data_IF_983499467898
#
_entry.id   IF_983499467898
#
_cell.length_a   1.000
_cell.length_b   1.000
_cell.length_c   1.000
_cell.angle_alpha   90.00
_cell.angle_beta   90.00
_cell.angle_gamma   90.00
#
_symmetry.space_group_name_H-M   'P 1'
#
loop_
_entity.id
_entity.type
_entity.pdbx_description
1 polymer ?
#
# COMPACT_ATOMS: atom_id res chain seq x y z
N UNK A 1 -18.75 -56.59 -34.01
CA UNK A 1 -16.65 -57.38 -34.31
C UNK A 1 -15.84 -56.51 -32.84
N UNK A 2 -15.62 -56.79 -31.61
CA UNK A 2 -14.94 -57.87 -31.27
C UNK A 2 -13.70 -57.81 -32.54
N UNK A 3 -12.66 -57.98 -31.36
CA UNK A 3 -11.66 -58.98 -31.22
C UNK A 3 -10.87 -57.91 -29.91
N UNK A 4 -10.76 -57.66 -28.89
CA UNK A 4 -9.05 -58.34 -27.84
C UNK A 4 -8.15 -57.99 -28.82
N UNK A 5 -7.19 -58.02 -27.39
CA UNK A 5 -5.96 -58.30 -26.89
C UNK A 5 -4.66 -57.22 -26.34
N UNK A 6 -4.17 -56.90 -25.79
CA UNK A 6 -3.90 -57.70 -24.47
C UNK A 6 -2.23 -58.06 -24.02
N UNK A 7 -1.30 -57.84 -24.22
CA UNK A 7 -0.11 -58.29 -23.59
C UNK A 7 0.46 -56.87 -22.07
N UNK A 8 0.48 -57.26 -20.97
CA UNK A 8 1.70 -58.38 -20.01
C UNK A 8 2.64 -57.84 -20.10
N UNK A 9 3.59 -57.77 -19.60
CA UNK A 9 4.32 -58.17 -18.01
C UNK A 9 5.27 -57.14 -17.13
N UNK A 10 4.95 -56.74 -16.16
CA UNK A 10 5.96 -57.51 -15.10
C UNK A 10 7.30 -57.86 -15.10
N UNK A 11 8.26 -57.70 -14.29
CA UNK A 11 8.66 -56.67 -13.01
C UNK A 11 10.07 -57.20 -12.52
N UNK A 12 10.63 -56.69 -12.20
CA UNK A 12 12.00 -56.86 -10.57
C UNK A 12 13.12 -57.46 -11.12
N UNK A 13 14.30 -56.20 -10.50
CA UNK A 13 14.87 -57.17 -9.33
C UNK A 13 16.35 -55.91 -9.51
N UNK A 14 16.47 -55.19 -8.53
CA UNK A 14 16.84 -56.05 -6.80
C UNK A 14 18.75 -56.25 -7.14
N UNK A 15 19.20 -55.27 -6.16
CA UNK A 15 20.89 -55.98 -6.22
C UNK A 15 20.69 -55.36 -4.64
N UNK A 16 20.53 -55.67 -3.02
CA UNK A 16 21.45 -56.91 -2.79
C UNK A 16 22.44 -55.88 -1.65
N UNK A 17 22.37 -55.90 -0.63
CA UNK A 17 23.58 -56.22 0.61
C UNK A 17 23.06 -55.86 1.55
N UNK A 18 23.16 -57.42 2.44
CA UNK A 18 23.06 -57.10 3.88
C UNK A 18 24.54 -57.66 4.67
N UNK A 19 24.39 -56.43 5.83
CA UNK A 19 25.56 -57.12 6.83
C UNK A 19 25.23 -56.83 7.88
N UNK A 20 24.61 -58.41 8.78
CA UNK A 20 24.37 -58.41 10.31
C UNK A 20 25.74 -58.50 10.84
N UNK A 21 26.54 -57.64 12.02
CA UNK A 21 26.91 -57.80 12.62
C UNK A 21 26.78 -57.96 13.99
N UNK A 22 26.63 -58.50 14.99
CA UNK A 22 26.40 -59.16 16.39
C UNK A 22 27.40 -58.64 17.50
N UNK A 23 27.31 -57.95 18.40
CA UNK A 23 28.16 -58.60 19.30
C UNK A 23 27.84 -57.46 21.17
N UNK A 24 27.68 -57.74 21.84
CA UNK A 24 27.19 -57.10 22.90
C UNK A 24 28.34 -56.74 23.89
N UNK A 25 28.02 -55.94 25.00
CA UNK A 25 29.00 -55.80 26.42
C UNK A 25 28.22 -54.24 27.05
N UNK A 26 27.28 -53.94 28.04
CA UNK A 26 27.96 -54.15 29.50
C UNK A 26 28.99 -53.38 29.52
N UNK A 27 29.14 -52.33 30.63
CA UNK A 27 28.49 -52.25 31.50
C UNK A 27 28.42 -50.34 31.97
N UNK A 28 28.26 -49.91 33.12
CA UNK A 28 27.46 -48.88 33.50
C UNK A 28 27.67 -47.43 34.07
N UNK A 29 26.62 -46.98 34.55
CA UNK A 29 26.23 -45.38 35.83
C UNK A 29 27.42 -44.51 35.26
N UNK A 30 26.79 -43.29 35.56
CA UNK A 30 27.29 -42.13 35.73
C UNK A 30 26.21 -40.96 35.03
N UNK A 31 25.37 -40.97 36.07
CA UNK A 31 24.46 -39.54 36.29
C UNK A 31 25.01 -38.68 36.48
N UNK A 32 24.76 -37.40 35.52
CA UNK A 32 25.28 -36.19 36.16
C UNK A 32 24.09 -35.26 35.05
N UNK A 33 23.44 -35.26 35.72
CA UNK A 33 21.95 -33.82 35.15
C UNK A 33 23.08 -32.66 34.57
N UNK A 34 22.80 -32.31 33.48
CA UNK A 34 23.41 -30.47 33.17
C UNK A 34 22.94 -30.65 31.33
N UNK A 35 22.22 -30.79 30.79
CA UNK A 35 21.14 -29.74 29.55
C UNK A 35 20.05 -29.81 29.38
N UNK A 36 19.39 -29.26 29.89
CA UNK A 36 17.65 -29.05 29.11
C UNK A 36 18.44 -28.63 27.82
N UNK A 37 17.59 -29.36 26.71
CA UNK A 37 17.89 -28.72 25.23
C UNK A 37 16.55 -27.89 25.53
N UNK A 38 16.53 -26.36 25.62
CA UNK A 38 15.96 -25.11 25.69
C UNK A 38 16.66 -24.52 24.26
N UNK A 39 16.08 -25.58 23.27
CA UNK A 39 15.86 -25.66 21.43
C UNK A 39 14.75 -26.52 21.20
N UNK A 40 13.92 -25.97 21.43
CA UNK A 40 11.98 -26.16 21.12
C UNK A 40 10.93 -25.77 21.96
N UNK A 41 10.97 -24.59 22.27
CA UNK A 41 10.05 -23.45 22.44
C UNK A 41 9.61 -22.89 21.64
N UNK A 42 9.10 -23.73 20.32
CA UNK A 42 8.49 -23.70 19.51
C UNK A 42 7.01 -22.93 20.11
N UNK A 43 6.64 -21.55 19.79
CA UNK A 43 4.99 -21.94 20.34
C UNK A 43 4.46 -21.96 19.20
N UNK A 44 4.20 -23.24 18.99
CA UNK A 44 2.79 -23.61 18.06
C UNK A 44 1.40 -23.42 18.69
N UNK A 45 1.60 -22.17 19.27
CA UNK A 45 0.26 -20.83 19.68
C UNK A 45 -0.15 -20.40 18.98
N UNK A 46 0.17 -20.08 17.67
CA UNK A 46 -0.16 -19.68 16.04
C UNK A 46 -1.86 -20.21 16.20
N UNK A 47 -2.67 -19.61 17.21
CA UNK A 47 -4.11 -19.71 16.97
C UNK A 47 -4.62 -19.80 15.39
N UNK A 48 -5.57 -20.84 15.22
CA UNK A 48 -5.76 -20.85 13.64
C UNK A 48 -6.37 -19.39 13.41
N UNK A 49 -7.01 -18.72 14.36
CA UNK A 49 -7.55 -17.10 14.18
C UNK A 49 -6.53 -15.86 13.56
N UNK A 50 -4.75 -16.32 13.63
CA UNK A 50 -3.84 -15.71 13.15
C UNK A 50 -3.09 -16.04 12.04
N UNK A 51 -3.56 -17.45 12.02
CA UNK A 51 -3.87 -18.29 10.44
C UNK A 51 -4.88 -17.57 9.45
N UNK A 52 -5.26 -17.17 9.76
CA UNK A 52 -6.89 -16.78 8.94
C UNK A 52 -7.13 -15.14 9.06
N UNK A 53 -6.01 -14.35 9.79
CA UNK A 53 -5.37 -13.42 8.89
C UNK A 53 -4.38 -13.45 8.04
N UNK A 54 -5.07 -14.01 6.73
CA UNK A 54 -4.52 -14.10 5.98
C UNK A 54 -3.75 -12.98 5.44
N UNK A 55 -2.40 -12.82 5.96
CA UNK A 55 -1.77 -11.40 5.26
C UNK A 55 -2.63 -10.62 4.09
N UNK A 56 -3.00 -9.95 4.98
CA UNK A 56 -3.65 -8.91 4.21
C UNK A 56 -2.75 -7.36 4.55
N UNK A 57 -1.66 -7.90 3.42
CA UNK A 57 -0.42 -6.78 3.05
C UNK A 57 -1.27 -5.20 3.91
N UNK A 58 -0.80 -4.70 4.53
CA UNK A 58 -1.52 -3.55 5.44
C UNK A 58 -1.06 -2.43 4.00
N UNK A 59 -0.01 -2.63 3.05
CA UNK A 59 0.74 -1.35 2.41
C UNK A 59 -0.52 -1.93 1.10
N UNK A 60 -1.18 -2.77 0.63
CA UNK A 60 -1.79 -3.08 -0.75
C UNK A 60 -3.58 -2.67 -0.18
N UNK A 61 -4.22 -2.75 0.36
CA UNK A 61 -5.12 -2.97 1.00
C UNK A 61 -5.68 -1.61 2.30
N UNK A 62 -6.78 -0.71 2.27
CA UNK A 62 -7.27 -0.46 2.85
C UNK A 62 -7.91 -0.71 4.36
N UNK A 63 -7.54 -0.43 5.66
CA UNK A 63 -7.99 -0.60 6.42
C UNK A 63 -9.73 -1.29 6.31
N UNK A 64 -10.14 -2.58 7.41
CA UNK A 64 -11.18 -3.14 6.92
C UNK A 64 -12.59 -2.63 7.93
N UNK A 65 -13.39 -1.75 7.44
CA UNK A 65 -14.63 -0.85 8.18
C UNK A 65 -14.92 -2.20 8.58
N UNK A 66 -15.20 -1.78 10.39
CA UNK A 66 -15.79 -2.56 11.22
C UNK A 66 -16.98 -3.00 10.86
N UNK A 67 -17.63 -3.99 11.62
CA UNK A 67 -18.86 -4.96 11.52
C UNK A 67 -19.83 -4.28 11.79
N UNK A 68 -21.01 -4.25 11.24
CA UNK A 68 -21.91 -3.08 11.27
C UNK A 68 -22.58 -4.00 12.42
N UNK A 69 -23.75 -3.21 13.16
CA UNK A 69 -24.41 -3.57 14.70
C UNK A 69 -24.68 -5.09 14.13
N UNK A 70 -25.73 -5.85 12.87
CA UNK A 70 -26.20 -7.03 12.93
C UNK A 70 -25.11 -7.93 12.51
N UNK A 71 -24.16 -7.21 11.97
CA UNK A 71 -22.82 -8.72 11.57
C UNK A 71 -22.33 -8.76 12.72
N UNK A 72 -22.23 -8.05 13.82
CA UNK A 72 -21.47 -8.13 15.24
C UNK A 72 -22.51 -9.34 15.74
N UNK A 73 -24.25 -9.14 15.99
CA UNK A 73 -25.00 -9.89 16.37
C UNK A 73 -25.25 -11.04 15.70
N UNK A 74 -24.99 -11.22 14.80
CA UNK A 74 -25.03 -12.66 13.77
C UNK A 74 -23.73 -13.38 14.26
N UNK A 75 -22.70 -12.71 14.56
CA UNK A 75 -21.26 -13.44 14.85
C UNK A 75 -21.24 -13.72 16.36
N UNK A 76 -21.82 -12.70 17.28
CA UNK A 76 -22.59 -13.32 18.84
C UNK A 76 -23.16 -14.70 18.58
N UNK A 77 -23.99 -14.92 17.62
CA UNK A 77 -24.85 -16.08 17.64
C UNK A 77 -24.51 -17.04 17.36
N UNK A 78 -23.58 -16.62 15.96
CA UNK A 78 -22.94 -17.92 15.58
C UNK A 78 -21.38 -18.71 17.05
N UNK A 79 -20.88 -17.86 17.13
CA UNK A 79 -20.49 -18.03 18.80
C UNK A 79 -20.79 -19.26 19.78
N UNK A 80 -22.45 -18.21 19.93
CA UNK A 80 -23.01 -19.31 21.26
C UNK A 80 -23.42 -20.58 20.32
N UNK A 81 -23.82 -20.21 18.81
CA UNK A 81 -23.82 -22.37 18.79
C UNK A 81 -22.75 -23.27 18.90
N UNK A 82 -21.66 -22.14 18.49
CA UNK A 82 -20.02 -23.50 18.31
C UNK A 82 -19.68 -23.75 19.66
N UNK A 83 -19.99 -22.47 20.87
CA UNK A 83 -20.07 -23.61 22.49
C UNK A 83 -20.43 -24.50 22.92
N UNK A 84 -21.75 -24.91 22.07
CA UNK A 84 -22.60 -26.23 22.34
C UNK A 84 -21.96 -27.15 21.08
N UNK A 85 -21.57 -26.70 20.10
CA UNK A 85 -21.09 -27.57 19.12
C UNK A 85 -19.80 -27.15 18.07
N UNK A 86 -18.64 -27.04 18.60
CA UNK A 86 -17.23 -26.66 18.45
C UNK A 86 -16.87 -27.02 16.89
N UNK A 87 -17.51 -28.30 16.51
CA UNK A 87 -17.06 -28.50 14.99
C UNK A 87 -18.10 -27.98 13.76
N UNK A 88 -19.38 -27.84 14.58
CA UNK A 88 -20.16 -27.28 13.34
C UNK A 88 -19.70 -26.16 12.53
N UNK A 89 -19.94 -26.95 10.95
CA UNK A 89 -19.67 -25.90 9.71
C UNK A 89 -20.88 -25.38 9.57
N UNK A 90 -21.04 -23.74 10.02
CA UNK A 90 -21.95 -22.75 9.81
C UNK A 90 -22.16 -22.13 8.44
N UNK A 91 -22.72 -22.54 7.85
CA UNK A 91 -22.97 -21.41 6.42
C UNK A 91 -23.47 -20.29 7.05
N UNK A 92 -22.44 -19.31 6.90
CA UNK A 92 -22.80 -18.14 7.34
C UNK A 92 -24.03 -17.60 6.70
N UNK A 93 -24.14 -17.66 5.01
CA UNK A 93 -24.95 -16.77 4.86
C UNK A 93 -26.93 -17.10 4.95
N UNK A 94 -26.60 -18.81 5.08
CA UNK A 94 -27.89 -19.32 5.23
C UNK A 94 -28.36 -19.10 6.86
N UNK A 95 -27.22 -19.19 7.34
CA UNK A 95 -27.96 -18.82 8.91
C UNK A 95 -28.02 -17.51 9.56
N UNK A 96 -27.15 -16.55 8.40
CA UNK A 96 -27.65 -14.81 8.68
C UNK A 96 -29.18 -14.75 7.93
N UNK A 97 -29.72 -15.31 7.01
CA UNK A 97 -31.16 -15.60 6.46
C UNK A 97 -32.21 -15.78 7.88
N UNK A 98 -31.87 -17.12 7.53
CA UNK A 98 -32.89 -17.61 8.70
C UNK A 98 -33.03 -18.26 10.29
N UNK A 99 -32.11 -17.59 10.72
CA UNK A 99 -31.85 -17.28 12.12
C UNK A 99 -31.78 -16.23 12.48
N UNK A 100 -30.59 -15.18 11.83
CA UNK A 100 -29.77 -14.39 12.56
C UNK A 100 -30.89 -12.74 12.20
N UNK A 101 -31.34 -13.16 10.79
CA UNK A 101 -32.15 -11.96 10.38
C UNK A 101 -33.36 -11.61 10.90
N UNK A 102 -34.12 -12.86 11.14
CA UNK A 102 -35.81 -12.45 11.98
C UNK A 102 -35.22 -12.45 13.27
N UNK A 103 -34.65 -12.82 14.08
CA UNK A 103 -33.99 -12.77 15.34
C UNK A 103 -33.43 -11.15 15.72
N UNK A 104 -33.06 -10.94 15.00
CA UNK A 104 -32.71 -9.57 14.91
C UNK A 104 -33.57 -8.51 14.73
N UNK A 105 -34.80 -8.39 13.89
CA UNK A 105 -35.87 -7.98 13.91
C UNK A 105 -36.73 -8.12 14.42
N UNK A 106 -36.76 -9.32 15.65
CA UNK A 106 -37.49 -9.36 16.61
C UNK A 106 -36.84 -8.85 18.07
N UNK A 107 -35.85 -7.96 17.86
CA UNK A 107 -34.63 -7.50 19.00
C UNK A 107 -35.64 -6.01 19.52
N UNK A 108 -35.75 -6.15 20.78
CA UNK A 108 -35.98 -4.53 21.28
C UNK A 108 -34.92 -3.94 20.94
N UNK A 109 -35.19 -2.94 21.00
CA UNK A 109 -34.10 -1.32 21.04
C UNK A 109 -33.19 -1.42 21.85
N UNK A 110 -33.61 -1.76 22.86
CA UNK A 110 -33.01 -1.78 24.22
C UNK A 110 -31.40 -2.86 24.00
N UNK A 111 -32.00 -3.75 23.66
CA UNK A 111 -30.89 -5.17 23.04
C UNK A 111 -30.23 -5.02 22.21
N UNK A 112 -30.57 -4.29 20.95
CA UNK A 112 -29.25 -3.69 19.82
C UNK A 112 -28.58 -2.58 20.35
N UNK A 113 -28.69 -1.90 21.16
CA UNK A 113 -28.02 -0.85 21.60
C UNK A 113 -26.26 -1.17 22.06
N UNK A 114 -26.09 -1.98 22.68
CA UNK A 114 -24.47 -2.84 22.47
C UNK A 114 -24.09 -2.66 21.66
N UNK A 115 -24.42 -3.50 20.88
CA UNK A 115 -24.01 -3.93 19.05
C UNK A 115 -23.68 -2.26 18.79
N UNK A 116 -24.49 -1.65 18.90
CA UNK A 116 -24.88 0.13 17.87
C UNK A 116 -23.65 0.89 18.65
N UNK A 117 -23.68 0.58 20.06
CA UNK A 117 -22.66 1.27 21.07
C UNK A 117 -21.13 0.81 20.18
N UNK A 118 -20.83 -0.44 20.40
CA UNK A 118 -20.02 -1.16 20.06
C UNK A 118 -19.19 -0.43 18.63
N UNK A 119 -20.50 -0.67 17.71
CA UNK A 119 -20.12 -0.42 16.67
C UNK A 119 -19.70 0.79 15.97
N UNK A 120 -20.29 2.10 17.01
CA UNK A 120 -20.07 3.56 16.60
C UNK A 120 -18.26 3.75 17.20
N UNK A 121 -17.94 3.14 18.59
CA UNK A 121 -16.94 2.81 18.92
C UNK A 121 -15.90 2.51 18.13
N UNK A 122 -16.14 1.70 17.64
CA UNK A 122 -14.65 1.05 16.82
C UNK A 122 -15.00 1.88 15.24
N UNK A 123 -15.99 2.30 15.25
CA UNK A 123 -16.27 3.15 13.79
C UNK A 123 -15.14 4.44 14.08
N UNK A 124 -15.32 5.22 14.99
CA UNK A 124 -14.69 6.19 15.34
C UNK A 124 -13.09 5.92 15.59
N UNK A 125 -12.36 5.03 15.59
CA UNK A 125 -11.28 4.43 15.73
C UNK A 125 -10.94 4.14 14.45
N UNK A 126 -11.78 3.62 12.97
CA UNK A 126 -11.47 2.79 12.01
C UNK A 126 -11.76 4.42 11.21
N UNK A 127 -11.79 5.33 11.38
CA UNK A 127 -11.96 6.17 10.54
C UNK A 127 -10.54 7.38 10.27
N UNK A 128 -10.13 7.93 11.82
CA UNK A 128 -8.79 8.38 11.15
C UNK A 128 -7.80 7.38 10.56
N UNK A 129 -7.88 5.59 11.10
CA UNK A 129 -6.79 4.77 10.34
C UNK A 129 -7.10 4.86 8.43
N UNK A 130 -8.29 4.58 8.54
CA UNK A 130 -8.54 5.01 7.05
C UNK A 130 -8.09 6.24 6.16
N UNK A 131 -8.16 7.24 6.85
CA UNK A 131 -7.95 7.87 6.42
C UNK A 131 -6.32 8.26 6.01
N UNK A 132 -6.04 8.44 7.28
CA UNK A 132 -4.30 8.06 7.50
C UNK A 132 -3.51 7.28 6.22
N UNK A 133 -4.47 6.02 6.11
CA UNK A 133 -3.96 5.21 4.81
C UNK A 133 -4.00 5.80 3.54
N UNK A 134 -5.30 6.63 3.32
CA UNK A 134 -5.38 7.49 2.16
C UNK A 134 -4.35 7.92 1.87
N UNK A 135 -4.30 9.48 2.70
CA UNK A 135 -3.26 10.56 2.99
C UNK A 135 -1.79 10.15 2.49
N UNK A 136 -1.71 8.65 3.11
CA UNK A 136 -0.08 7.93 2.90
C UNK A 136 0.05 7.75 1.24
N UNK A 137 -1.21 7.59 0.34
CA UNK A 137 -0.44 6.87 -0.67
C UNK A 137 -0.58 8.10 -2.13
N UNK A 138 0.56 8.23 -2.83
CA UNK A 138 0.19 9.21 -3.76
C UNK A 138 -0.44 8.67 -4.65
N UNK A 139 -1.21 9.36 -6.11
CA UNK A 139 -1.78 8.99 -7.27
C UNK A 139 -0.98 7.90 -8.32
N UNK A 140 0.60 7.81 -8.00
CA UNK A 140 1.23 6.53 -8.79
C UNK A 140 1.19 5.29 -8.00
N UNK A 141 1.51 5.12 -6.16
CA UNK A 141 1.10 3.89 -5.42
C UNK A 141 -0.21 3.60 -5.74
N UNK A 142 -1.22 4.46 -5.61
CA UNK A 142 -2.44 3.44 -6.11
C UNK A 142 -2.73 3.14 -7.77
N UNK A 143 -1.94 3.91 -8.45
CA UNK A 143 -2.08 3.02 -9.84
C UNK A 143 -0.76 1.59 -9.54
N UNK A 144 -0.09 1.67 -9.00
CA UNK A 144 1.01 0.14 -8.75
C UNK A 144 0.00 -0.89 -7.66
N UNK A 145 -0.35 -0.23 -6.66
CA UNK A 145 -1.18 -1.15 -6.28
C UNK A 145 -2.64 -1.74 -7.11
N UNK A 146 -3.07 -1.01 -8.16
CA UNK A 146 -4.02 -1.45 -8.86
C UNK A 146 -3.37 -2.70 -9.94
N UNK A 147 -2.37 -2.16 -10.34
CA UNK A 147 -1.71 -3.48 -11.25
C UNK A 147 -1.14 -5.01 -10.19
N UNK A 148 -0.88 -4.65 -9.34
CA UNK A 148 -1.11 -6.00 -8.47
C UNK A 148 -2.30 -5.96 -7.98
N UNK A 149 -3.42 -5.42 -7.46
CA UNK A 149 -4.96 -6.24 -7.28
C UNK A 149 -5.71 -6.65 -8.87
N UNK A 150 -5.04 -6.28 -10.03
CA UNK A 150 -5.90 -7.19 -11.54
C UNK A 150 -4.50 -8.45 -11.58
N UNK A 151 -3.66 -8.70 -10.73
CA UNK A 151 -2.72 -9.84 -10.82
C UNK A 151 -3.63 -10.97 -10.21
N UNK A 152 -4.11 -10.56 -9.06
CA UNK A 152 -4.45 -11.27 -8.09
C UNK A 152 -6.66 -11.34 -8.05
N UNK A 153 -6.90 -10.83 -9.50
CA UNK A 153 -8.09 -10.52 -10.11
C UNK A 153 -9.36 -9.82 -9.09
N UNK A 154 -8.93 -9.23 -7.95
CA UNK A 154 -9.32 -7.76 -7.10
C UNK A 154 -10.04 -6.64 -8.08
N UNK A 155 -10.71 -6.44 -7.35
CA UNK A 155 -11.20 -4.66 -8.16
C UNK A 155 -10.42 -4.25 -7.87
N UNK A 156 -10.09 -2.96 -9.16
CA UNK A 156 -9.35 -1.50 -8.26
C UNK A 156 -9.71 -0.79 -7.33
N UNK A 157 -8.78 0.17 -6.66
CA UNK A 157 -9.30 1.00 -5.75
C UNK A 157 -9.18 2.27 -6.20
N UNK A 158 -9.86 3.26 -6.02
CA UNK A 158 -9.91 4.72 -6.22
C UNK A 158 -10.26 5.59 -4.81
N UNK A 159 -9.43 6.70 -5.36
CA UNK A 159 -9.72 7.63 -3.95
C UNK A 159 -10.92 7.97 -3.74
N UNK A 160 -11.20 7.25 -2.35
CA UNK A 160 -12.53 8.20 -2.07
C UNK A 160 -12.89 9.84 -2.20
N UNK A 161 -14.46 10.09 -2.38
CA UNK A 161 -14.57 11.17 -2.77
C UNK A 161 -13.97 12.08 -1.71
N UNK A 162 -14.16 11.92 -0.68
CA UNK A 162 -14.27 12.66 0.30
C UNK A 162 -12.74 13.18 0.89
N UNK A 163 -12.13 12.24 0.60
CA UNK A 163 -10.37 12.82 0.54
C UNK A 163 -9.54 13.32 -0.50
N UNK A 164 -10.32 13.05 -1.68
CA UNK A 164 -9.82 13.87 -3.20
C UNK A 164 -9.31 15.07 -3.40
N UNK A 165 -10.12 16.08 -2.62
CA UNK A 165 -10.09 17.82 -2.40
C UNK A 165 -8.45 17.76 -1.85
N UNK A 166 -8.30 17.03 -0.18
CA UNK A 166 -6.99 16.96 0.68
C UNK A 166 -6.05 16.52 -0.39
N UNK A 167 -6.28 15.38 -0.79
CA UNK A 167 -4.84 14.95 -1.25
C UNK A 167 -4.73 15.86 -2.76
N UNK A 168 -5.61 16.51 -3.71
CA UNK A 168 -5.01 17.74 -4.37
C UNK A 168 -4.55 18.52 -3.85
N UNK A 169 -4.49 18.89 -2.58
CA UNK A 169 -4.33 20.15 -1.87
C UNK A 169 -3.12 19.69 -1.35
N UNK A 170 -2.84 18.63 -0.99
CA UNK A 170 -1.55 18.14 -0.58
C UNK A 170 -0.49 17.58 -1.73
N UNK A 171 -0.84 17.28 -2.94
CA UNK A 171 -0.06 17.28 -4.12
C UNK A 171 0.76 18.91 -4.36
N UNK A 172 -0.29 19.72 -4.26
CA UNK A 172 0.20 20.66 -4.77
C UNK A 172 0.87 21.54 -3.48
N UNK A 173 0.89 21.47 -2.32
CA UNK A 173 1.88 21.70 -1.69
C UNK A 173 3.06 21.05 -1.77
N UNK A 174 2.86 19.80 -2.05
CA UNK A 174 4.40 18.72 -2.11
C UNK A 174 5.44 19.55 -3.36
N UNK A 175 4.56 19.62 -4.94
CA UNK A 175 5.39 20.41 -5.58
C UNK A 175 5.74 21.65 -5.44
N UNK A 176 4.29 22.68 -4.67
CA UNK A 176 5.43 23.95 -4.58
C UNK A 176 6.80 24.16 -3.39
N UNK A 177 6.47 22.91 -2.52
CA UNK A 177 7.73 22.76 -1.43
C UNK A 177 9.36 22.00 -2.09
N UNK A 178 8.77 21.13 -3.17
CA UNK A 178 9.74 20.57 -4.42
C UNK A 178 10.61 21.78 -5.07
N UNK A 179 9.36 22.64 -5.99
CA UNK A 179 10.01 23.95 -6.42
C UNK A 179 10.54 24.96 -5.80
N UNK A 180 10.33 25.27 -4.34
CA UNK A 180 11.15 25.96 -3.55
C UNK A 180 12.75 25.13 -3.27
N UNK A 181 12.58 24.22 -3.58
CA UNK A 181 13.60 23.35 -2.96
C UNK A 181 14.58 23.25 -4.19
N UNK A 182 13.99 23.06 -5.35
CA UNK A 182 15.00 23.16 -6.73
C UNK A 182 15.66 24.61 -7.09
N UNK A 183 17.17 24.39 -7.12
CA UNK A 183 17.77 25.57 -7.19
C UNK A 183 17.74 26.33 -8.31
N UNK A 184 17.19 27.78 -8.59
CA UNK A 184 16.97 28.61 -9.51
C UNK A 184 17.61 28.56 -10.70
N UNK A 185 17.33 28.11 -12.05
CA UNK A 185 18.09 28.02 -13.06
C UNK A 185 19.01 28.75 -13.57
N UNK A 186 20.14 29.24 -13.46
CA UNK A 186 20.82 30.22 -14.44
C UNK A 186 20.05 30.94 -15.49
N UNK A 187 20.22 32.23 -15.42
CA UNK A 187 18.88 33.07 -16.50
C UNK A 187 20.18 32.79 -17.68
N UNK A 188 19.64 32.59 -18.65
CA UNK A 188 20.31 32.98 -19.60
C UNK A 188 19.87 34.16 -20.39
N UNK A 189 20.86 34.45 -21.40
CA UNK A 189 21.40 36.13 -21.54
C UNK A 189 20.24 36.52 -21.83
N UNK A 190 19.42 36.22 -23.05
CA UNK A 190 17.71 36.80 -23.19
C UNK A 190 16.77 37.03 -22.16
N UNK A 191 16.84 36.07 -21.29
CA UNK A 191 15.95 35.83 -19.74
C UNK A 191 16.88 37.28 -18.67
N UNK A 192 18.27 37.55 -19.03
CA UNK A 192 18.19 39.13 -18.66
C UNK A 192 17.62 39.74 -18.95
N UNK A 193 17.81 40.33 -20.22
CA UNK A 193 17.43 41.56 -21.17
C UNK A 193 16.16 41.68 -20.44
N UNK A 194 14.99 40.16 -20.67
CA UNK A 194 13.67 40.57 -20.55
C UNK A 194 13.70 40.73 -19.24
N UNK A 195 14.48 40.44 -17.61
CA UNK A 195 14.23 40.73 -16.72
C UNK A 195 14.36 42.40 -16.75
N UNK A 196 15.14 42.94 -17.07
CA UNK A 196 15.24 44.88 -16.88
C UNK A 196 14.20 45.29 -18.08
N UNK A 197 13.78 45.23 -19.44
CA UNK A 197 12.78 45.48 -20.00
C UNK A 197 11.38 45.48 -19.94
N UNK A 198 10.77 44.03 -19.31
CA UNK A 198 10.00 43.53 -19.01
C UNK A 198 8.81 44.63 -18.32
N UNK A 199 9.53 45.11 -16.66
CA UNK A 199 9.25 46.14 -16.13
C UNK A 199 8.36 47.77 -16.61
N UNK A 200 9.59 48.02 -17.53
CA UNK A 200 9.74 49.52 -18.16
C UNK A 200 8.30 48.90 -19.07
N UNK A 201 8.36 48.71 -19.73
CA UNK A 201 7.19 47.98 -21.23
C UNK A 201 5.96 47.80 -20.58
N UNK A 202 5.93 46.87 -19.28
CA UNK A 202 4.72 46.45 -18.59
C UNK A 202 4.18 47.85 -18.26
N UNK A 203 4.87 49.03 -17.74
CA UNK A 203 4.41 50.06 -16.92
C UNK A 203 3.62 51.22 -18.29
N UNK A 204 4.62 51.18 -19.33
CA UNK A 204 3.90 51.96 -20.68
C UNK A 204 2.72 51.15 -20.83
N UNK A 205 2.76 49.84 -21.21
CA UNK A 205 1.41 49.19 -22.02
C UNK A 205 0.29 48.96 -21.16
N UNK A 206 0.74 49.28 -20.00
CA UNK A 206 -0.52 48.33 -18.84
C UNK A 206 -0.79 47.22 -19.12
N UNK A 207 -0.34 45.97 -20.05
CA UNK A 207 -0.20 44.82 -20.05
C UNK A 207 0.88 43.69 -20.11
N UNK A 208 1.12 42.89 -19.10
CA UNK A 208 2.10 42.07 -19.38
C UNK A 208 2.98 41.31 -20.62
N UNK A 209 1.47 40.84 -21.15
CA UNK A 209 1.66 39.63 -21.97
C UNK A 209 2.15 41.02 -23.72
N UNK A 210 1.86 41.74 -23.58
CA UNK A 210 2.35 43.05 -24.55
C UNK A 210 3.96 43.40 -24.50
N UNK A 211 3.95 43.49 -23.37
CA UNK A 211 5.43 43.66 -22.56
C UNK A 211 6.53 42.88 -23.56
N UNK A 212 5.74 41.29 -22.93
CA UNK A 212 6.83 40.58 -23.34
C UNK A 212 6.89 40.21 -24.89
N UNK A 213 5.56 40.43 -25.88
CA UNK A 213 5.81 40.92 -27.09
C UNK A 213 7.31 41.39 -27.48
N UNK A 214 6.60 43.12 -27.25
CA UNK A 214 7.49 44.07 -27.82
C UNK A 214 8.83 43.68 -26.91
N UNK A 215 9.25 43.43 -25.90
CA UNK A 215 10.67 43.06 -25.16
C UNK A 215 11.26 41.59 -26.37
N UNK A 216 10.50 40.84 -26.37
CA UNK A 216 10.95 39.75 -27.60
C UNK A 216 11.32 40.48 -28.98
N UNK A 217 10.91 41.25 -29.49
CA UNK A 217 10.92 42.00 -31.22
C UNK A 217 12.29 42.55 -30.37
N UNK A 218 12.40 43.63 -29.65
CA UNK A 218 13.38 44.33 -29.05
C UNK A 218 15.22 43.44 -29.01
N UNK A 219 14.54 42.33 -28.33
CA UNK A 219 16.09 41.41 -28.18
C UNK A 219 16.40 41.02 -29.67
N UNK A 220 15.34 40.83 -30.98
CA UNK A 220 15.49 40.43 -31.80
C UNK A 220 16.49 41.39 -32.75
N UNK A 221 15.99 42.30 -32.80
CA UNK A 221 16.42 43.61 -33.66
C UNK A 221 17.49 44.31 -32.81
N UNK A 222 18.19 43.67 -31.42
CA UNK A 222 19.61 44.03 -31.28
C UNK A 222 20.58 43.83 -31.81
N UNK A 223 21.65 44.13 -32.20
CA UNK A 223 22.90 43.80 -32.31
C UNK A 223 23.83 42.78 -31.68
N UNK A 224 24.66 41.89 -32.21
CA UNK A 224 25.31 41.13 -31.54
C UNK A 224 25.93 41.85 -30.65
N UNK A 225 27.19 43.06 -30.77
CA UNK A 225 27.70 44.13 -29.66
C UNK A 225 26.78 44.69 -28.38
N UNK A 226 25.51 44.68 -29.02
CA UNK A 226 24.05 44.77 -27.68
C UNK A 226 23.82 43.92 -27.03
N UNK A 227 24.15 42.40 -27.45
CA UNK A 227 23.92 41.21 -26.79
C UNK A 227 24.78 41.09 -26.10
N UNK A 228 26.06 41.27 -26.29
CA UNK A 228 26.79 40.15 -25.47
C UNK A 228 27.53 40.91 -23.84
N UNK A 229 27.36 42.11 -23.45
CA UNK A 229 26.97 42.12 -21.83
C UNK A 229 25.93 41.04 -21.23
N UNK A 230 25.00 40.80 -22.43
CA UNK A 230 23.91 39.59 -21.16
C UNK A 230 24.57 38.17 -21.64
N UNK A 231 25.10 38.42 -22.35
CA UNK A 231 25.71 37.09 -22.62
C UNK A 231 26.98 36.41 -21.87
N UNK A 232 28.07 37.59 -22.02
CA UNK A 232 29.49 36.83 -20.60
C UNK A 232 28.54 37.35 -19.55
N UNK A 233 27.53 38.21 -18.87
CA UNK A 233 26.81 37.94 -17.88
C UNK A 233 26.19 36.70 -17.33
N UNK A 234 26.06 36.07 -18.41
CA UNK A 234 25.30 34.46 -18.25
C UNK A 234 26.91 33.50 -18.41
N UNK A 235 27.56 33.83 -19.26
CA UNK A 235 28.93 32.74 -18.98
C UNK A 235 29.45 32.82 -17.60
N UNK A 236 29.75 33.83 -16.66
CA UNK A 236 30.17 33.59 -15.78
C UNK A 236 29.48 33.69 -14.69
N UNK A 237 27.73 33.65 -14.58
CA UNK A 237 27.18 32.72 -13.55
C UNK A 237 27.15 31.10 -13.57
N UNK A 238 27.31 31.30 -14.89
CA UNK A 238 27.60 29.40 -14.96
C UNK A 238 28.68 28.92 -14.90
N UNK A 239 30.30 29.36 -14.98
CA UNK A 239 30.81 29.06 -14.28
C UNK A 239 31.07 29.08 -12.69
N UNK A 240 30.56 30.22 -12.43
CA UNK A 240 30.09 30.48 -10.74
C UNK A 240 29.19 28.96 -10.06
N UNK A 241 28.58 29.16 -10.92
CA UNK A 241 27.19 27.61 -10.63
C UNK A 241 28.13 26.04 -10.75
N UNK A 242 29.26 26.14 -11.58
CA UNK A 242 29.82 24.74 -11.89
C UNK A 242 30.67 24.69 -10.84
N UNK A 243 31.15 25.28 -10.93
CA UNK A 243 32.94 25.75 -9.39
C UNK A 243 32.16 25.35 -8.22
N UNK A 244 30.80 25.49 -7.84
CA UNK A 244 30.24 25.61 -6.46
C UNK A 244 29.58 24.33 -6.46
N UNK A 245 29.27 23.38 -7.22
CA UNK A 245 28.77 22.00 -7.04
C UNK A 245 30.36 20.91 -7.20
N UNK A 246 31.63 21.00 -7.03
CA UNK A 246 32.55 20.38 -7.53
C UNK A 246 33.17 20.67 -5.82
#
# INVERSE_FOLDING_TARGET
MFIKALAKFTALCASNSTKVIALANLAPFGSLFGSSPELLKRTLFTTATQLRERERDPALQPPAKPKSPYLRFMHHLIQKEKRGKPLLKIDTIKFGQQVAAPSWESLFESDKKPFEQAYQHDYKLYKPKERDWWMSKTHSDISLINEERRLYGMKPLSFPKEYMKEIRENERQARQAEKSLKPKGIANSRIRFMKEVIPSLSRELGNSQEAMKAASKQWNELTDDEKEPYQQAYLKERVEKELLKK
#
